data_IF_022549596241
#
_entry.id   IF_022549596241
#
_cell.length_a   1.000
_cell.length_b   1.000
_cell.length_c   1.000
_cell.angle_alpha   90.00
_cell.angle_beta   90.00
_cell.angle_gamma   90.00
#
_symmetry.space_group_name_H-M   'P 1'
#
loop_
_entity.id
_entity.type
_entity.pdbx_description
1 polymer ?
#
# COMPACT_ATOMS: atom_id res chain seq x y z
N UNK A 1 18.22 17.91 -39.52
CA UNK A 1 17.49 16.58 -39.70
C UNK A 1 17.89 15.83 -38.46
N UNK A 2 19.02 14.64 -38.89
CA UNK A 2 19.77 13.81 -37.99
C UNK A 2 19.20 13.84 -36.81
N UNK A 3 20.09 15.10 -36.52
CA UNK A 3 20.41 15.64 -34.85
C UNK A 3 18.95 15.50 -34.26
N UNK A 4 18.00 16.53 -34.79
CA UNK A 4 16.20 16.71 -34.48
C UNK A 4 15.67 15.23 -34.22
N UNK A 5 16.14 14.47 -34.95
CA UNK A 5 15.25 12.56 -35.10
C UNK A 5 15.75 12.31 -34.20
N UNK A 6 17.47 12.50 -33.41
CA UNK A 6 18.06 11.93 -32.50
C UNK A 6 17.10 12.23 -31.26
N UNK A 7 17.15 13.89 -31.13
CA UNK A 7 16.12 14.17 -29.67
C UNK A 7 14.89 13.88 -29.39
N UNK A 8 14.10 13.69 -30.37
CA UNK A 8 12.64 13.03 -30.62
C UNK A 8 12.54 11.93 -30.15
N UNK A 9 13.67 11.17 -30.54
CA UNK A 9 13.54 9.74 -30.10
C UNK A 9 13.93 9.72 -28.58
N UNK A 10 15.24 10.24 -28.34
CA UNK A 10 15.12 10.04 -26.64
C UNK A 10 14.19 10.67 -26.17
N UNK A 11 13.66 11.55 -26.33
CA UNK A 11 12.70 12.48 -25.22
C UNK A 11 11.44 11.18 -25.24
N UNK A 12 11.21 10.58 -26.34
CA UNK A 12 9.94 9.96 -26.51
C UNK A 12 10.22 8.34 -25.54
N UNK A 13 11.94 7.62 -25.80
CA UNK A 13 12.09 6.65 -24.94
C UNK A 13 12.08 7.14 -23.45
N UNK A 14 12.20 8.20 -23.27
CA UNK A 14 12.35 8.94 -21.86
C UNK A 14 11.06 8.88 -21.08
N UNK A 15 9.97 9.22 -22.03
CA UNK A 15 8.27 9.38 -21.60
C UNK A 15 8.00 8.13 -21.66
N UNK A 16 8.21 7.29 -22.12
CA UNK A 16 7.74 5.48 -21.77
C UNK A 16 8.27 5.15 -20.88
N UNK A 17 9.44 5.24 -19.97
CA UNK A 17 9.85 4.98 -18.92
C UNK A 17 9.13 5.08 -17.95
N UNK A 18 8.04 6.43 -17.94
CA UNK A 18 7.30 7.24 -16.55
C UNK A 18 6.07 6.66 -16.79
N UNK A 19 5.17 5.95 -18.00
CA UNK A 19 4.31 5.54 -17.44
C UNK A 19 4.01 4.52 -17.30
N UNK A 20 4.59 2.94 -16.44
CA UNK A 20 4.60 2.22 -15.81
C UNK A 20 4.57 2.56 -14.37
N UNK A 21 3.62 3.24 -13.76
CA UNK A 21 3.60 3.27 -12.16
C UNK A 21 1.99 3.63 -12.04
N UNK A 22 0.57 3.46 -13.15
CA UNK A 22 -0.56 3.86 -12.11
C UNK A 22 -0.92 2.32 -11.70
N UNK A 23 -0.40 1.61 -10.35
CA UNK A 23 -1.16 0.70 -9.90
C UNK A 23 -1.81 1.04 -8.95
N UNK A 24 -3.59 0.22 -9.68
CA UNK A 24 -5.09 0.88 -9.20
C UNK A 24 -4.81 0.51 -7.27
N UNK A 25 -4.03 1.20 -6.52
CA UNK A 25 -3.99 0.27 -4.97
C UNK A 25 -5.29 0.23 -4.61
N UNK A 26 -5.16 -0.92 -4.04
CA UNK A 26 -6.01 -1.23 -2.88
C UNK A 26 -6.17 -1.20 -1.63
N UNK A 27 -7.03 -0.75 -0.75
CA UNK A 27 -6.72 0.03 0.27
C UNK A 27 -7.89 -1.29 1.23
N UNK A 28 -7.21 -2.13 2.03
CA UNK A 28 -8.08 -2.34 3.09
C UNK A 28 -7.44 -1.72 5.01
N UNK A 29 -8.95 -2.31 4.98
CA UNK A 29 -9.00 -1.51 6.56
C UNK A 29 -8.91 -2.57 7.73
N UNK A 30 -8.14 -2.56 8.48
CA UNK A 30 -7.97 -3.92 9.56
C UNK A 30 -7.82 -3.42 11.12
N UNK A 31 -8.88 -3.72 11.94
CA UNK A 31 -9.21 -3.78 13.18
C UNK A 31 -8.83 -4.41 14.40
N UNK A 32 -8.36 -4.57 15.26
CA UNK A 32 -8.63 -5.16 16.49
C UNK A 32 -8.69 -4.39 17.92
N UNK A 33 -9.28 -4.98 18.75
CA UNK A 33 -9.65 -4.57 20.19
C UNK A 33 -8.79 -4.51 21.06
N UNK A 34 -7.40 -5.30 20.74
CA UNK A 34 -6.29 -5.60 21.95
C UNK A 34 -5.35 -4.02 21.99
N UNK A 35 -5.01 -3.67 23.03
CA UNK A 35 -4.02 -2.57 23.40
C UNK A 35 -2.58 -2.74 22.26
N UNK A 36 -2.05 -1.47 21.57
CA UNK A 36 -0.67 -1.93 20.81
C UNK A 36 0.36 -2.25 21.63
N UNK A 37 0.28 -2.70 22.39
CA UNK A 37 1.55 -3.07 23.31
C UNK A 37 1.03 -4.48 23.58
N UNK A 38 -0.01 -5.42 23.02
CA UNK A 38 -0.65 -6.54 23.62
C UNK A 38 0.59 -7.64 21.84
N UNK A 39 1.02 -8.73 22.39
CA UNK A 39 1.26 -9.65 21.51
C UNK A 39 0.49 -9.65 20.00
N UNK A 40 -0.72 -9.62 20.14
CA UNK A 40 -1.52 -9.50 18.71
C UNK A 40 -1.32 -8.62 18.19
N UNK A 41 -1.76 -7.12 18.49
CA UNK A 41 -1.44 -5.74 17.73
C UNK A 41 0.00 -5.74 16.98
N UNK A 42 1.12 -5.62 18.30
CA UNK A 42 2.34 -6.27 17.30
C UNK A 42 2.24 -7.41 15.77
N UNK A 43 1.84 -8.64 15.87
CA UNK A 43 1.53 -9.33 14.99
C UNK A 43 1.07 -8.57 13.55
N UNK A 44 -0.29 -8.21 14.21
CA UNK A 44 -1.06 -7.78 13.02
C UNK A 44 -0.42 -6.57 12.72
N UNK A 45 0.33 -5.56 12.87
CA UNK A 45 1.05 -4.49 12.53
C UNK A 45 2.29 -5.12 11.36
N UNK A 46 2.62 -5.65 12.04
CA UNK A 46 3.67 -6.70 11.26
C UNK A 46 3.40 -7.57 10.23
N UNK A 47 2.36 -7.97 10.11
CA UNK A 47 1.88 -8.66 9.11
C UNK A 47 0.71 -7.32 7.81
N UNK A 48 0.45 -6.31 8.29
CA UNK A 48 0.14 -5.29 7.60
C UNK A 48 1.05 -5.04 6.58
N UNK A 49 2.09 -4.56 7.36
CA UNK A 49 3.38 -4.28 6.59
C UNK A 49 4.09 -5.01 5.80
N UNK A 50 4.33 -5.86 6.09
CA UNK A 50 5.07 -7.46 4.95
C UNK A 50 3.64 -7.53 3.78
N UNK A 51 2.19 -7.23 4.06
CA UNK A 51 1.15 -7.69 2.88
C UNK A 51 2.17 -6.18 1.91
N UNK A 52 1.82 -4.76 2.67
CA UNK A 52 2.36 -3.68 1.91
C UNK A 52 3.65 -3.98 1.23
N UNK A 53 5.10 -4.36 1.62
CA UNK A 53 5.81 -5.14 1.11
C UNK A 53 5.96 -6.17 0.08
N UNK A 54 5.57 -7.05 0.35
CA UNK A 54 5.46 -7.82 -0.67
C UNK A 54 4.47 -7.98 -1.88
N UNK A 55 3.42 -7.02 -1.80
CA UNK A 55 2.61 -6.58 -2.98
C UNK A 55 3.21 -5.24 -3.50
N UNK A 56 4.75 -4.71 -2.85
CA UNK A 56 5.05 -3.53 -4.06
C UNK A 56 4.35 -2.37 -3.56
N UNK A 57 3.39 -2.21 -2.92
CA UNK A 57 2.42 -0.74 -2.64
C UNK A 57 1.18 -1.16 -3.10
N UNK A 58 1.08 -2.20 -3.59
CA UNK A 58 -0.20 -2.51 -4.67
C UNK A 58 -1.77 -2.56 -3.43
N UNK A 59 -1.12 -3.62 -2.46
CA UNK A 59 -2.39 -3.17 -1.25
C UNK A 59 -1.48 -2.39 -0.30
N UNK A 60 -2.34 -1.62 0.84
CA UNK A 60 -2.35 -0.96 1.19
C UNK A 60 -3.03 -1.18 2.76
N UNK A 61 -3.09 -1.00 4.27
CA UNK A 61 -3.55 -1.54 5.23
C UNK A 61 -4.10 -0.26 5.83
N UNK A 62 -5.01 -0.19 6.32
CA UNK A 62 -4.88 1.14 7.62
C UNK A 62 -5.32 -0.07 8.49
N UNK A 63 -4.74 0.27 9.54
CA UNK A 63 -4.53 -0.55 10.47
C UNK A 63 -5.23 0.73 12.27
N UNK A 64 -6.01 -0.07 12.61
CA UNK A 64 -6.58 0.43 13.78
C UNK A 64 -6.82 -0.95 14.92
N UNK A 65 -5.83 -0.38 16.45
CA UNK A 65 -5.41 -0.88 17.29
C UNK A 65 -7.07 -0.67 18.28
N UNK A 66 -6.80 -1.40 19.68
CA UNK A 66 -7.53 -0.80 20.52
C UNK A 66 -8.97 0.09 20.40
N UNK A 67 -10.00 -1.15 19.32
CA UNK A 67 -11.05 -0.65 19.34
C UNK A 67 -11.29 1.04 18.99
N UNK A 68 -10.72 1.43 18.64
CA UNK A 68 -10.75 2.39 17.65
C UNK A 68 -11.67 2.90 16.46
N UNK A 69 -11.72 1.55 15.88
CA UNK A 69 -12.99 1.94 14.81
C UNK A 69 -13.85 0.92 15.08
N UNK A 70 -13.90 -0.34 15.59
CA UNK A 70 -14.99 -1.65 16.24
C UNK A 70 -14.92 -1.57 17.59
N UNK A 71 -16.15 -1.34 18.27
CA UNK A 71 -16.37 -2.15 19.69
C UNK A 71 -16.19 -3.90 19.49
N UNK A 72 -16.10 -4.30 20.15
CA UNK A 72 -15.68 -5.75 20.47
C UNK A 72 -16.91 -6.56 19.85
N UNK A 73 -18.05 -6.22 19.90
CA UNK A 73 -19.39 -7.39 19.32
C UNK A 73 -19.62 -7.14 18.25
N UNK A 74 -19.61 -5.99 17.65
CA UNK A 74 -20.08 -5.27 16.34
C UNK A 74 -18.50 -6.14 15.60
N UNK A 75 -17.18 -6.34 16.21
CA UNK A 75 -16.44 -7.13 15.21
C UNK A 75 -16.30 -8.33 15.10
N UNK A 76 -17.25 -9.44 15.77
CA UNK A 76 -17.34 -10.72 15.90
C UNK A 76 -18.78 -10.86 14.80
N UNK A 77 -19.93 -9.66 15.45
CA UNK A 77 -21.10 -9.75 14.13
C UNK A 77 -21.39 -9.56 13.12
#
# INVERSE_FOLDING_TARGET
MKRITIITFLIFCFSAFFTFNATAKTQFTYANFFPPQHGQSKLAESWCKEVEKRTNGEIIIKYYPSSTLLNPGTMYD
#
